data_IF_260571103186
#
_entry.id   IF_260571103186
#
_cell.length_a   1.000
_cell.length_b   1.000
_cell.length_c   1.000
_cell.angle_alpha   90.00
_cell.angle_beta   90.00
_cell.angle_gamma   90.00
#
_symmetry.space_group_name_H-M   'P 1'
#
loop_
_entity.id
_entity.type
_entity.pdbx_description
1 polymer ?
#
# COMPACT_ATOMS: atom_id res chain seq x y z
N UNK A 1 20.14 -8.11 14.07
CA UNK A 1 19.42 -7.34 14.62
C UNK A 1 17.82 -6.91 13.46
N UNK A 2 17.20 -6.20 14.33
CA UNK A 2 15.73 -5.80 13.82
C UNK A 2 15.46 -4.75 12.98
N UNK A 3 16.59 -4.35 12.56
CA UNK A 3 16.65 -3.27 11.48
C UNK A 3 17.28 -3.75 10.53
N UNK A 4 16.49 -3.45 8.94
CA UNK A 4 16.61 -4.06 7.40
C UNK A 4 17.67 -2.97 6.61
N UNK A 5 18.78 -2.68 6.21
CA UNK A 5 19.00 -1.61 6.20
C UNK A 5 18.51 -1.40 4.62
N UNK A 6 17.80 -2.43 3.61
CA UNK A 6 17.50 -1.95 2.73
C UNK A 6 15.83 -2.12 2.49
N UNK A 7 15.08 -1.37 3.71
CA UNK A 7 13.38 -1.94 3.75
C UNK A 7 13.04 -1.22 2.54
N UNK A 8 12.49 -2.05 1.71
CA UNK A 8 11.09 -1.52 0.31
C UNK A 8 9.99 -1.51 0.55
N UNK A 9 9.87 -0.22 1.11
CA UNK A 9 7.97 0.18 1.37
C UNK A 9 6.90 -0.42 0.64
N UNK A 10 7.04 -0.03 -0.33
CA UNK A 10 6.32 -0.90 -1.62
C UNK A 10 6.06 -3.02 -1.53
N UNK A 11 7.06 -3.27 -1.15
CA UNK A 11 6.51 -4.69 -1.19
C UNK A 11 6.30 -4.77 0.68
N UNK A 12 6.54 -3.81 1.65
CA UNK A 12 6.10 -4.41 3.14
C UNK A 12 3.97 -3.67 2.76
N UNK A 13 4.12 -2.57 2.22
CA UNK A 13 2.69 -1.73 1.69
C UNK A 13 1.84 -3.21 1.38
N UNK A 14 2.19 -3.67 -0.14
CA UNK A 14 1.57 -4.59 -0.66
C UNK A 14 1.28 -6.25 0.06
N UNK A 15 2.29 -6.52 1.13
CA UNK A 15 2.07 -7.51 1.68
C UNK A 15 0.58 -7.30 3.09
N UNK A 16 1.41 -6.17 3.72
CA UNK A 16 -0.16 -5.47 4.48
C UNK A 16 -1.33 -5.46 3.97
N UNK A 17 -1.27 -5.37 2.97
CA UNK A 17 -2.82 -4.59 2.00
C UNK A 17 -3.38 -6.23 1.47
N UNK A 18 -2.78 -7.35 1.30
CA UNK A 18 -3.41 -8.44 0.82
C UNK A 18 -3.80 -9.09 2.67
N UNK A 19 -3.16 -8.77 3.36
CA UNK A 19 -3.43 -9.52 4.66
C UNK A 19 -5.45 -8.13 4.98
N UNK A 20 -4.72 -7.28 4.94
CA UNK A 20 -5.89 -6.49 5.48
C UNK A 20 -7.42 -7.03 4.03
N UNK A 21 -7.08 -6.57 2.80
CA UNK A 21 -8.07 -7.48 1.96
C UNK A 21 -8.52 -8.70 1.84
N UNK A 22 -7.78 -9.46 2.35
CA UNK A 22 -8.26 -11.03 2.69
C UNK A 22 -9.29 -11.15 3.95
N UNK A 23 -9.01 -10.04 4.58
CA UNK A 23 -10.31 -9.76 5.99
C UNK A 23 -11.38 -8.86 5.16
N UNK A 24 -11.25 -7.89 4.55
CA UNK A 24 -12.33 -7.35 4.08
C UNK A 24 -13.27 -8.34 2.77
N UNK A 25 -12.67 -9.16 2.31
CA UNK A 25 -12.97 -10.55 1.28
C UNK A 25 -14.16 -11.54 2.27
N UNK A 26 -13.36 -12.26 3.58
CA UNK A 26 -13.95 -12.98 3.83
C UNK A 26 -15.19 -12.51 4.56
N UNK A 27 -14.80 -11.18 5.32
CA UNK A 27 -16.43 -10.12 5.86
C UNK A 27 -17.26 -8.98 4.82
N UNK A 28 -16.91 -8.94 4.13
CA UNK A 28 -17.90 -7.92 3.22
C UNK A 28 -18.14 -8.99 2.16
N UNK A 29 -17.65 -9.81 1.30
CA UNK A 29 -17.76 -11.39 0.28
C UNK A 29 -17.06 -9.85 -0.99
N UNK A 30 -15.99 -8.30 -1.07
CA UNK A 30 -15.65 -7.61 -1.51
C UNK A 30 -14.67 -6.66 -0.99
N UNK A 31 -13.63 -6.36 -1.84
CA UNK A 31 -12.57 -5.61 -1.27
C UNK A 31 -11.74 -4.65 -2.30
N UNK A 32 -11.45 -3.22 -2.17
CA UNK A 32 -10.92 -2.24 -2.91
C UNK A 32 -9.68 -2.95 -3.68
N UNK A 33 -9.18 -2.51 -4.88
CA UNK A 33 -8.18 -2.71 -5.28
C UNK A 33 -6.97 -1.83 -4.85
N UNK A 34 -5.84 -2.08 -4.34
CA UNK A 34 -4.61 -1.16 -4.35
C UNK A 34 -3.84 -0.09 -5.37
N UNK A 35 -3.87 0.91 -5.50
CA UNK A 35 -2.73 1.89 -6.31
C UNK A 35 -1.89 2.54 -5.64
N UNK A 36 -0.51 2.08 -6.18
CA UNK A 36 0.45 2.64 -5.96
C UNK A 36 0.88 3.60 -6.95
N UNK A 37 1.34 4.87 -6.23
CA UNK A 37 1.55 5.96 -7.18
C UNK A 37 0.27 5.85 -8.39
N UNK A 38 -0.48 5.84 -8.55
CA UNK A 38 -1.87 5.82 -9.26
C UNK A 38 -1.42 4.48 -10.65
N UNK A 39 -0.96 3.66 -10.41
CA UNK A 39 -0.70 1.95 -11.23
C UNK A 39 -1.07 1.15 -10.27
N UNK A 40 -1.94 0.09 -10.66
CA UNK A 40 -2.36 -1.11 -9.97
C UNK A 40 -1.23 -1.50 -8.80
N UNK A 41 -1.61 -2.17 -7.66
CA UNK A 41 -0.41 -2.53 -7.30
C UNK A 41 0.64 -3.94 -7.56
N UNK A 42 -0.22 -4.58 -8.26
CA UNK A 42 0.48 -5.53 -9.40
C UNK A 42 1.22 -5.48 -10.08
N UNK A 43 0.57 -4.17 -10.83
CA UNK A 43 2.07 -3.65 -11.99
C UNK A 43 2.98 -2.83 -11.46
N UNK A 44 2.63 -2.30 -10.38
CA UNK A 44 3.70 -1.57 -9.64
C UNK A 44 5.15 -2.72 -8.91
N UNK A 45 4.45 -3.75 -8.58
CA UNK A 45 5.89 -5.00 -8.34
C UNK A 45 6.09 -5.25 -9.21
N UNK A 46 5.69 -5.58 -10.86
CA UNK A 46 6.19 -6.02 -12.06
C UNK A 46 7.11 -4.97 -12.45
N UNK A 47 6.32 -3.96 -13.13
CA UNK A 47 7.68 -2.76 -13.37
C UNK A 47 8.88 -2.30 -13.05
N UNK A 48 9.94 -3.20 -13.44
CA UNK A 48 11.39 -2.57 -13.20
C UNK A 48 11.58 -1.05 -13.78
N UNK A 49 13.08 -0.73 -13.80
CA UNK A 49 13.25 0.56 -13.76
C UNK A 49 12.78 1.71 -14.42
N UNK A 50 11.05 1.64 -15.08
CA UNK A 50 10.95 2.35 -16.33
C UNK A 50 9.12 2.86 -15.65
N UNK A 51 8.72 2.22 -14.30
CA UNK A 51 7.56 2.73 -14.03
C UNK A 51 8.43 4.75 -13.10
N UNK A 52 6.92 5.60 -13.49
CA UNK A 52 7.15 6.89 -12.82
C UNK A 52 7.01 6.73 -11.32
N UNK A 53 7.93 6.25 -10.55
CA UNK A 53 8.74 6.22 -9.14
C UNK A 53 9.14 5.06 -9.02
N UNK A 54 10.25 5.01 -8.80
CA UNK A 54 11.77 4.02 -8.07
C UNK A 54 11.20 3.96 -6.49
N UNK A 55 11.15 2.96 -6.75
CA UNK A 55 10.99 1.93 -5.52
C UNK A 55 12.50 1.96 -4.27
N UNK A 56 12.12 2.97 -3.76
CA UNK A 56 12.94 3.44 -3.03
C UNK A 56 13.40 2.36 -1.79
N UNK A 57 14.52 1.72 -1.55
CA UNK A 57 14.94 1.36 -0.08
C UNK A 57 15.23 2.09 0.95
N UNK A 58 15.30 1.94 2.34
CA UNK A 58 15.73 3.19 2.97
C UNK A 58 15.86 2.27 4.64
N UNK A 59 16.91 3.07 5.40
CA UNK A 59 16.96 1.63 6.99
C UNK A 59 16.01 1.54 7.77
N UNK A 60 15.29 0.87 7.78
CA UNK A 60 13.83 1.32 8.87
C UNK A 60 13.74 -0.90 9.25
N UNK A 61 13.29 -0.66 10.69
CA UNK A 61 12.20 -1.95 10.93
C UNK A 61 10.94 -2.54 10.25
N UNK A 62 10.97 -3.75 9.54
CA UNK A 62 9.71 -4.08 8.69
C UNK A 62 8.78 -4.60 9.28
N UNK A 63 8.63 -4.80 10.12
CA UNK A 63 7.44 -5.48 10.91
C UNK A 63 6.65 -3.71 11.66
N UNK A 64 7.41 -3.17 11.62
CA UNK A 64 7.32 -1.76 12.66
C UNK A 64 5.95 -0.85 10.99
N UNK A 65 6.65 -1.02 10.19
CA UNK A 65 6.31 -0.17 8.67
C UNK A 65 5.10 -1.07 8.40
N UNK A 66 5.58 -2.63 8.53
CA UNK A 66 3.97 -3.60 8.43
C UNK A 66 3.09 -3.30 9.13
N UNK A 67 2.66 -3.05 10.50
CA UNK A 67 1.51 -2.68 11.06
C UNK A 67 1.22 -1.34 10.72
N UNK A 68 2.07 -0.42 10.60
CA UNK A 68 1.58 0.94 10.53
C UNK A 68 0.76 1.00 9.32
N UNK A 69 1.13 0.35 8.00
CA UNK A 69 0.36 0.10 7.02
C UNK A 69 -0.93 -0.66 6.93
N UNK A 70 -0.69 -1.49 7.93
CA UNK A 70 -1.66 -2.62 8.37
C UNK A 70 -2.92 -2.32 8.29
N UNK A 71 -2.58 -1.13 9.63
CA UNK A 71 -3.76 -0.38 10.47
C UNK A 71 -4.67 0.63 9.77
N UNK A 72 -3.28 1.49 8.58
CA UNK A 72 -4.22 2.06 7.45
C UNK A 72 -4.95 2.04 6.69
N UNK A 73 -4.86 0.72 5.86
CA UNK A 73 -5.49 0.11 5.10
C UNK A 73 -6.43 -0.75 5.57
N UNK A 74 -6.56 -1.11 6.45
CA UNK A 74 -7.63 -2.03 6.93
C UNK A 74 -8.48 -0.99 7.17
N UNK A 75 -8.66 0.16 8.01
CA UNK A 75 -9.56 1.55 7.65
C UNK A 75 -9.97 2.00 6.43
N UNK A 76 -8.86 1.93 5.85
CA UNK A 76 -9.57 2.46 4.29
C UNK A 76 -10.12 1.49 3.23
N UNK A 77 -10.24 0.13 3.47
CA UNK A 77 -10.79 -0.74 2.71
C UNK A 77 -11.77 -0.39 3.39
N UNK A 78 -12.34 -0.54 4.72
CA UNK A 78 -13.91 -0.54 4.88
C UNK A 78 -14.45 0.71 4.98
N UNK A 79 -13.65 1.81 4.96
CA UNK A 79 -14.34 2.69 4.80
C UNK A 79 -14.80 3.06 3.44
N UNK A 80 -14.19 2.54 2.54
CA UNK A 80 -14.26 2.57 0.66
C UNK A 80 -15.66 1.54 0.54
N UNK A 81 -15.63 0.05 1.25
CA UNK A 81 -16.74 -0.58 1.16
C UNK A 81 -17.54 0.06 1.62
N UNK A 82 -17.98 0.62 2.81
CA UNK A 82 -18.95 1.50 3.60
C UNK A 82 -19.72 2.48 3.05
N UNK A 83 -18.46 2.87 2.09
CA UNK A 83 -19.19 4.35 1.21
C UNK A 83 -19.77 3.85 0.00
N UNK A 84 -19.36 2.53 -0.80
CA UNK A 84 -19.94 2.31 -1.80
C UNK A 84 -21.34 1.65 -2.03
N UNK A 85 -22.04 2.10 -2.77
CA UNK A 85 -23.42 2.01 -2.93
C UNK A 85 -23.64 0.16 -3.17
N UNK A 86 -24.92 -0.34 -2.50
CA UNK A 86 -25.52 -1.64 -2.89
C UNK A 86 -25.36 -1.93 -4.30
N UNK A 87 -24.19 -2.86 -4.77
CA UNK A 87 -24.42 -3.43 -6.39
C UNK A 87 -22.82 -2.81 -6.88
N UNK A 88 -22.34 -1.53 -5.82
CA UNK A 88 -21.47 -0.97 -6.77
C UNK A 88 -19.95 -1.83 -6.16
N UNK A 89 -19.31 -1.36 -7.17
CA UNK A 89 -17.49 -1.82 -6.61
C UNK A 89 -17.07 -0.45 -6.05
N UNK A 90 -15.94 -0.80 -4.83
CA UNK A 90 -15.88 -0.09 -3.81
C UNK A 90 -14.51 1.22 -4.37
N UNK A 91 -14.49 2.06 -4.16
CA UNK A 91 -13.01 2.98 -4.83
C UNK A 91 -12.01 2.40 -4.52
N UNK A 92 -10.98 2.27 -5.47
CA UNK A 92 -10.11 1.97 -5.30
C UNK A 92 -9.16 2.98 -3.95
N UNK A 93 -7.94 2.03 -2.75
CA UNK A 93 -7.61 2.62 -2.04
C UNK A 93 -6.12 3.49 -3.19
N UNK A 94 -5.88 4.50 -2.25
CA UNK A 94 -4.56 4.97 -3.23
C UNK A 94 -3.61 5.26 -2.19
N UNK A 95 -2.13 4.52 -2.43
CA UNK A 95 -1.09 4.70 -1.77
C UNK A 95 0.20 5.93 -2.99
N UNK A 96 0.94 6.59 -2.25
CA UNK A 96 1.88 7.56 -2.72
C UNK A 96 3.26 7.39 -2.24
N UNK A 97 3.88 6.28 -2.67
CA UNK A 97 5.30 6.29 -1.87
C UNK A 97 6.10 7.17 -2.95
N UNK A 98 6.42 8.39 -2.47
CA UNK A 98 7.81 9.46 -2.57
C UNK A 98 8.72 9.25 -2.04
N UNK A 99 9.68 9.07 -3.01
CA UNK A 99 10.91 9.25 -2.02
C UNK A 99 11.46 11.05 -2.22
N UNK A 100 11.14 11.47 -0.52
CA UNK A 100 11.67 12.90 -0.75
C UNK A 100 13.47 12.98 -1.06
N UNK A 101 13.29 14.02 -2.31
CA UNK A 101 14.79 14.68 -2.05
C UNK A 101 14.36 15.72 -0.88
N UNK A 102 15.35 15.98 0.00
CA UNK A 102 15.16 17.05 1.06
C UNK A 102 14.26 17.79 1.13
N UNK A 103 13.85 18.26 1.87
CA UNK A 103 12.65 19.50 2.73
C UNK A 103 13.68 20.89 2.55
N UNK A 104 15.47 20.54 2.35
CA UNK A 104 16.12 21.79 2.45
C UNK A 104 15.90 21.90 0.60
N UNK A 105 15.05 22.87 0.34
CA UNK A 105 15.47 23.58 -1.32
C UNK A 105 15.95 25.29 -0.31
N UNK A 106 17.18 25.64 0.15
CA UNK A 106 17.98 26.79 -0.25
C UNK A 106 16.89 27.57 -1.72
#
# INVERSE_FOLDING_TARGET
>A
GAICLDTRPSLVLVEAFRHAQYMCMRTFGRAPQLMINGIPAKEYLAGGHELPGIDTAFPYVDIHLYFVFFEVLKNALVASILKAAPGQEPEPVHASLITGTSLLTE
#
